data_IF_045974961341
#
_entry.id   IF_045974961341
#
_cell.length_a   1.000
_cell.length_b   1.000
_cell.length_c   1.000
_cell.angle_alpha   90.00
_cell.angle_beta   90.00
_cell.angle_gamma   90.00
#
_symmetry.space_group_name_H-M   'P 1'
#
loop_
_entity.id
_entity.type
_entity.pdbx_description
1 polymer ?
#
# COMPACT_ATOMS: atom_id res chain seq x y z
N UNK A 1 -19.82 -7.99 3.95
CA UNK A 1 -19.05 -8.48 3.48
C UNK A 1 -17.65 -8.18 4.19
N UNK A 2 -17.11 -6.76 4.54
CA UNK A 2 -15.53 -6.54 5.07
C UNK A 2 -15.98 -6.85 6.92
N UNK A 3 -17.07 -6.12 6.97
CA UNK A 3 -17.99 -6.00 8.65
C UNK A 3 -18.26 -7.91 8.93
N UNK A 4 -18.55 -8.30 8.40
CA UNK A 4 -18.80 -9.68 8.79
C UNK A 4 -17.50 -10.41 8.93
N UNK A 5 -16.32 -10.06 8.22
CA UNK A 5 -14.91 -10.60 7.66
C UNK A 5 -14.46 -10.49 8.99
N UNK A 6 -14.78 -8.71 9.26
CA UNK A 6 -14.04 -8.16 10.16
C UNK A 6 -14.57 -8.88 11.99
N UNK A 7 -15.96 -9.30 12.19
CA UNK A 7 -16.67 -9.84 12.83
C UNK A 7 -16.14 -11.28 13.26
N UNK A 8 -16.02 -12.12 11.88
CA UNK A 8 -15.63 -13.21 12.54
C UNK A 8 -14.00 -13.32 12.71
N UNK A 9 -12.88 -12.75 12.14
CA UNK A 9 -11.98 -12.47 12.80
C UNK A 9 -11.72 -12.17 14.07
N UNK A 10 -12.25 -10.85 14.59
CA UNK A 10 -12.50 -10.47 16.15
C UNK A 10 -13.14 -11.38 16.95
N UNK A 11 -14.13 -12.46 16.16
CA UNK A 11 -14.40 -13.57 17.16
C UNK A 11 -13.07 -14.71 17.13
N UNK A 12 -12.72 -15.25 16.00
CA UNK A 12 -11.35 -15.41 16.21
C UNK A 12 -10.02 -15.18 16.56
N UNK A 13 -9.95 -13.93 17.27
CA UNK A 13 -8.85 -13.14 17.60
C UNK A 13 -7.93 -14.64 18.44
N UNK A 14 -8.35 -15.17 18.88
CA UNK A 14 -7.06 -15.99 19.51
C UNK A 14 -6.65 -17.24 18.95
N UNK A 15 -7.18 -17.40 18.07
CA UNK A 15 -6.50 -18.68 16.88
C UNK A 15 -5.57 -17.40 15.87
N UNK A 16 -6.06 -16.31 15.50
CA UNK A 16 -5.12 -15.41 14.73
C UNK A 16 -3.87 -14.73 15.73
N UNK A 17 -3.96 -14.76 16.54
CA UNK A 17 -2.95 -14.77 17.75
C UNK A 17 -1.77 -15.72 18.00
N UNK A 18 -2.23 -16.60 17.08
CA UNK A 18 -0.84 -18.09 17.60
C UNK A 18 -0.21 -18.15 16.40
N UNK A 19 1.36 -18.69 16.72
CA UNK A 19 2.69 -18.49 16.07
C UNK A 19 2.19 -19.09 14.51
N UNK A 20 1.70 -20.36 14.44
CA UNK A 20 1.11 -21.04 13.21
C UNK A 20 0.75 -19.75 12.39
N UNK A 21 -0.29 -18.60 12.56
CA UNK A 21 -1.14 -17.89 11.96
C UNK A 21 -0.39 -16.32 11.92
N UNK A 22 1.12 -16.30 11.91
CA UNK A 22 2.06 -15.25 12.26
C UNK A 22 1.70 -14.47 10.82
N UNK A 23 1.63 -15.11 9.75
CA UNK A 23 1.74 -13.84 8.15
C UNK A 23 -0.04 -13.66 7.53
N UNK A 24 -1.53 -14.70 8.34
CA UNK A 24 -2.63 -14.30 8.23
C UNK A 24 -2.92 -13.17 9.05
N UNK A 25 -2.03 -12.85 10.34
CA UNK A 25 -2.35 -12.16 11.26
C UNK A 25 -1.67 -10.63 10.75
N UNK A 26 -0.77 -10.49 10.22
CA UNK A 26 0.26 -9.75 9.41
C UNK A 26 -0.38 -9.18 8.38
N UNK A 27 -1.05 -9.88 7.23
CA UNK A 27 -2.19 -9.58 6.39
C UNK A 27 -3.63 -9.10 6.52
N UNK A 28 -3.81 -9.37 8.05
CA UNK A 28 -5.14 -8.95 8.77
C UNK A 28 -4.41 -7.10 9.57
N UNK A 29 -3.54 -7.39 9.84
CA UNK A 29 -3.07 -6.29 10.59
C UNK A 29 -2.88 -4.87 9.46
N UNK A 30 -2.24 -5.27 8.72
CA UNK A 30 -1.66 -4.64 7.14
C UNK A 30 -3.32 -3.82 6.44
N UNK A 31 -4.13 -5.27 5.97
CA UNK A 31 -5.26 -4.59 5.91
C UNK A 31 -5.97 -3.48 6.84
N UNK A 32 -6.71 -4.12 8.00
CA UNK A 32 -6.96 -2.99 9.29
C UNK A 32 -6.60 -2.02 8.79
N UNK A 33 -4.94 -1.38 9.13
CA UNK A 33 -4.49 -0.15 8.79
C UNK A 33 -5.01 0.14 7.80
N UNK A 34 -4.82 -0.15 6.56
CA UNK A 34 -5.30 1.13 5.56
C UNK A 34 -6.58 1.17 5.58
N UNK A 35 -7.41 0.18 5.98
CA UNK A 35 -9.11 0.24 6.10
C UNK A 35 -9.50 1.82 6.73
N UNK A 36 -8.82 1.39 8.19
CA UNK A 36 -9.00 2.23 9.43
C UNK A 36 -8.63 4.12 8.47
N UNK A 37 -7.79 4.62 7.90
CA UNK A 37 -7.46 5.30 7.05
C UNK A 37 -9.06 5.82 6.28
N UNK A 38 -9.71 4.85 5.44
CA UNK A 38 -10.57 5.41 4.33
C UNK A 38 -11.48 5.46 5.48
N UNK A 39 -11.96 4.95 6.82
CA UNK A 39 -13.31 4.71 7.48
C UNK A 39 -12.78 6.15 7.79
N UNK A 40 -11.74 6.60 8.46
CA UNK A 40 -11.64 8.20 9.40
C UNK A 40 -11.92 9.48 8.19
N UNK A 41 -11.72 9.16 7.18
CA UNK A 41 -12.21 9.88 5.92
C UNK A 41 -13.66 9.82 5.74
N UNK A 42 -14.39 8.57 5.73
CA UNK A 42 -15.55 8.39 5.25
C UNK A 42 -17.12 8.60 6.39
N UNK A 43 -16.49 9.41 7.55
CA UNK A 43 -17.37 9.93 8.64
C UNK A 43 -18.25 8.68 9.23
N UNK A 44 -17.74 6.90 8.94
CA UNK A 44 -18.63 6.04 9.13
C UNK A 44 -18.19 6.03 10.57
N UNK A 45 -18.45 6.61 11.28
CA UNK A 45 -18.05 6.32 12.92
C UNK A 45 -18.19 5.11 13.64
N UNK A 46 -18.97 4.52 13.74
CA UNK A 46 -19.22 3.22 14.32
C UNK A 46 -18.24 1.87 13.99
N UNK A 47 -18.05 2.03 12.95
CA UNK A 47 -17.23 0.77 11.86
C UNK A 47 -15.58 1.66 12.45
N UNK A 48 -15.33 3.03 12.48
CA UNK A 48 -13.74 2.94 12.31
C UNK A 48 -13.39 2.55 13.94
N UNK A 49 -14.06 3.40 15.23
CA UNK A 49 -14.07 2.32 16.27
C UNK A 49 -13.78 0.63 16.77
N UNK A 50 -14.41 0.21 15.98
CA UNK A 50 -15.00 -1.96 16.09
C UNK A 50 -12.96 -1.78 15.29
N UNK A 51 -12.65 -0.98 13.84
CA UNK A 51 -11.87 -1.43 13.40
C UNK A 51 -9.89 -1.00 14.21
N UNK A 52 -10.43 0.20 14.80
CA UNK A 52 -9.17 0.80 15.31
C UNK A 52 -9.23 -0.44 17.20
N UNK A 53 -10.47 -1.06 17.35
CA UNK A 53 -9.83 -1.44 18.61
C UNK A 53 -9.23 -2.94 18.21
N UNK A 54 -9.98 -3.42 17.33
CA UNK A 54 -9.55 -4.61 16.66
C UNK A 54 -8.00 -4.75 16.36
N UNK A 55 -7.83 -3.96 15.60
CA UNK A 55 -6.26 -3.36 15.11
C UNK A 55 -5.45 -3.42 16.58
N UNK A 56 -5.49 -2.43 17.10
CA UNK A 56 -5.22 -2.66 19.03
C UNK A 56 -4.38 -3.88 19.62
N UNK A 57 -5.62 -4.72 19.35
CA UNK A 57 -5.90 -5.94 20.25
C UNK A 57 -4.71 -7.01 19.24
N UNK A 58 -4.53 -6.74 18.12
CA UNK A 58 -3.68 -7.60 16.98
C UNK A 58 -2.39 -7.32 17.31
N UNK A 59 -2.14 -6.01 17.48
CA UNK A 59 -0.99 -5.55 17.68
C UNK A 59 0.09 -5.18 19.17
N UNK A 60 -0.68 -5.01 19.92
CA UNK A 60 -0.19 -5.04 21.62
C UNK A 60 0.67 -6.37 21.76
N UNK A 61 0.00 -7.37 21.45
CA UNK A 61 1.15 -8.98 22.05
C UNK A 61 2.41 -8.82 21.32
N UNK A 62 2.04 -8.37 19.71
CA UNK A 62 3.47 -9.12 19.27
C UNK A 62 3.92 -7.69 18.22
N UNK A 63 3.78 -6.29 18.07
CA UNK A 63 3.99 -5.37 17.74
C UNK A 63 5.31 -5.57 16.65
N UNK A 64 6.40 -5.71 17.62
CA UNK A 64 7.75 -6.10 17.15
C UNK A 64 7.82 -6.73 15.71
N UNK A 65 7.12 -8.15 16.15
CA UNK A 65 6.99 -9.02 15.09
C UNK A 65 6.20 -8.95 13.72
N UNK A 66 5.07 -8.01 13.98
CA UNK A 66 4.20 -7.83 13.09
C UNK A 66 4.93 -6.81 12.25
N UNK A 67 5.28 -6.25 12.92
CA UNK A 67 6.09 -4.52 12.21
C UNK A 67 7.15 -4.66 11.06
N UNK A 68 8.08 -5.72 11.80
CA UNK A 68 9.27 -6.28 11.44
C UNK A 68 8.75 -7.48 10.28
N UNK A 69 7.77 -8.29 10.20
CA UNK A 69 7.06 -9.07 9.57
C UNK A 69 6.60 -8.33 8.04
N UNK A 70 5.87 -7.62 8.19
CA UNK A 70 5.25 -6.31 7.35
C UNK A 70 6.61 -5.91 6.59
N UNK A 71 7.20 -5.08 7.20
CA UNK A 71 8.71 -4.11 6.58
C UNK A 71 8.43 -2.62 6.70
N UNK A 72 8.59 -2.43 5.78
CA UNK A 72 8.61 -0.35 5.32
C UNK A 72 7.39 -0.37 5.20
N UNK A 73 6.58 -0.99 4.10
CA UNK A 73 4.78 -0.38 4.28
C UNK A 73 4.28 -0.41 4.99
N UNK A 74 4.56 -1.29 6.60
CA UNK A 74 3.64 -0.68 7.90
C UNK A 74 4.17 0.65 8.39
N UNK A 75 5.63 0.95 8.23
CA UNK A 75 5.33 2.46 8.92
C UNK A 75 5.16 3.61 8.27
N UNK A 76 4.56 3.09 6.67
CA UNK A 76 3.67 4.03 6.07
C UNK A 76 1.99 4.01 6.46
N UNK A 77 1.54 2.97 6.82
CA UNK A 77 0.19 2.83 6.83
C UNK A 77 0.17 3.17 8.32
N UNK A 78 1.06 3.13 9.21
CA UNK A 78 1.14 3.66 10.62
C UNK A 78 0.80 4.97 10.41
N UNK A 79 1.59 5.98 9.85
CA UNK A 79 2.11 7.05 9.72
C UNK A 79 0.95 7.81 8.88
N UNK A 80 0.24 6.69 7.96
CA UNK A 80 -0.80 7.77 7.54
C UNK A 80 -2.07 7.90 8.16
N UNK A 81 -2.49 6.29 8.98
CA UNK A 81 -3.46 6.37 10.28
C UNK A 81 -2.88 7.62 11.55
N UNK A 82 -2.41 8.02 11.93
CA UNK A 82 -1.67 8.84 13.12
C UNK A 82 -1.71 10.39 12.35
N UNK A 83 -0.91 10.58 11.69
CA UNK A 83 -0.41 11.82 10.92
C UNK A 83 -1.83 12.41 9.65
N UNK A 84 -1.53 12.05 8.59
CA UNK A 84 -3.08 11.98 8.16
C UNK A 84 -4.34 11.87 8.05
N UNK A 85 -5.00 10.48 8.82
CA UNK A 85 -5.85 10.86 9.71
C UNK A 85 -6.14 11.25 10.41
N UNK A 86 -5.28 11.52 11.73
CA UNK A 86 -5.45 11.75 12.87
C UNK A 86 -6.29 10.69 13.91
N UNK A 87 -5.86 9.74 13.23
CA UNK A 87 -6.43 8.58 14.26
C UNK A 87 -5.65 8.58 15.97
N UNK A 88 -5.89 9.02 16.98
CA UNK A 88 -4.93 9.58 18.16
C UNK A 88 -4.80 7.68 18.75
N UNK A 89 -5.79 7.11 18.87
CA UNK A 89 -5.71 5.68 19.51
C UNK A 89 -4.43 5.00 18.82
N UNK A 90 -3.59 5.62 17.92
CA UNK A 90 -2.56 4.73 16.94
C UNK A 90 -1.66 5.69 17.29
N UNK A 91 -1.77 6.31 18.18
CA UNK A 91 -0.11 7.31 18.07
C UNK A 91 0.97 6.41 18.74
N UNK A 92 -0.10 5.59 20.10
CA UNK A 92 0.64 4.91 20.75
C UNK A 92 1.74 4.09 20.34
N UNK A 93 1.32 3.37 18.59
CA UNK A 93 2.49 2.46 17.95
C UNK A 93 3.25 3.18 17.76
N UNK A 94 3.39 4.77 17.26
CA UNK A 94 4.14 5.30 16.35
C UNK A 94 4.80 5.75 17.52
N UNK A 95 4.98 6.26 18.78
CA UNK A 95 5.52 6.45 19.85
C UNK A 95 6.45 5.21 19.69
N UNK A 96 6.19 4.26 19.63
CA UNK A 96 6.55 2.42 20.61
C UNK A 96 7.46 2.23 19.08
N UNK A 97 7.43 2.65 17.60
CA UNK A 97 7.82 2.46 16.56
C UNK A 97 9.50 3.29 16.74
N UNK A 98 9.10 4.59 17.34
CA UNK A 98 10.09 5.70 16.80
C UNK A 98 10.75 5.87 18.11
N UNK A 99 10.72 5.18 19.60
CA UNK A 99 11.28 5.49 20.59
C UNK A 99 12.52 4.76 20.72
N UNK A 100 13.34 6.27 21.36
CA UNK A 100 15.03 5.42 21.32
C UNK A 100 15.66 4.39 21.69
N UNK A 101 14.98 4.30 22.95
CA UNK A 101 15.46 2.88 23.68
C UNK A 101 14.81 1.64 23.38
N UNK A 102 13.44 1.61 22.72
CA UNK A 102 12.99 0.32 22.47
C UNK A 102 12.19 0.34 21.16
N UNK A 103 12.79 1.64 20.26
CA UNK A 103 12.11 1.19 18.95
C UNK A 103 12.40 0.29 17.93
N UNK A 104 12.25 0.17 16.94
CA UNK A 104 12.46 -0.54 15.28
C UNK A 104 12.13 0.03 14.47
N UNK A 105 11.70 1.61 14.47
CA UNK A 105 11.98 2.31 12.87
C UNK A 105 12.75 1.47 11.99
N UNK A 106 14.27 1.62 12.25
CA UNK A 106 15.09 1.70 11.30
C UNK A 106 15.35 0.23 10.97
N UNK A 107 15.03 -0.71 11.86
CA UNK A 107 15.17 -2.13 11.31
C UNK A 107 13.91 -2.34 10.34
N UNK A 108 12.55 -1.76 10.61
CA UNK A 108 11.83 -2.64 9.86
C UNK A 108 11.43 -1.65 8.79
N UNK A 109 12.35 -0.19 8.71
CA UNK A 109 11.93 0.56 7.16
C UNK A 109 13.43 -0.27 6.70
N UNK A 110 14.66 -1.11 6.86
CA UNK A 110 15.24 -1.71 6.61
C UNK A 110 14.87 -3.09 5.57
N UNK A 111 13.71 -3.71 6.09
CA UNK A 111 13.15 -4.21 5.89
C UNK A 111 12.25 -4.36 4.44
N UNK A 112 12.30 -4.40 3.41
CA UNK A 112 11.49 -4.71 2.17
C UNK A 112 10.23 -4.83 2.36
N UNK A 113 9.12 -4.57 2.09
CA UNK A 113 7.54 -4.97 2.25
C UNK A 113 7.53 -6.19 1.29
N UNK A 114 7.11 -7.48 1.56
CA UNK A 114 6.82 -8.34 1.04
C UNK A 114 5.76 -8.41 -0.17
N UNK A 115 5.73 -8.85 -1.43
CA UNK A 115 4.61 -8.86 -2.65
C UNK A 115 3.37 -8.99 -1.90
N UNK A 116 3.18 -10.14 -0.90
CA UNK A 116 2.11 -10.74 -0.25
C UNK A 116 1.01 -9.61 0.52
N UNK A 117 1.45 -8.70 1.12
CA UNK A 117 1.07 -7.49 1.68
C UNK A 117 0.24 -6.63 0.48
N UNK A 118 1.29 -6.53 -0.11
CA UNK A 118 0.74 -5.02 -1.57
C UNK A 118 -0.20 -5.90 -2.48
N UNK A 119 -0.30 -7.32 -2.58
CA UNK A 119 -1.12 -7.92 -3.51
C UNK A 119 -2.49 -7.95 -2.68
N UNK A 120 -2.69 -8.21 -1.27
CA UNK A 120 -3.37 -8.35 -0.22
C UNK A 120 -4.63 -7.42 -0.48
N UNK A 121 -4.23 -6.13 -0.65
CA UNK A 121 -4.55 -4.55 -1.19
C UNK A 121 -5.69 -4.68 -1.84
N UNK A 122 -5.56 -5.25 -3.37
CA UNK A 122 -6.38 -5.60 -4.56
C UNK A 122 -7.09 -6.78 -4.21
N UNK A 123 -8.24 -6.59 -4.88
CA UNK A 123 -9.54 -7.65 -5.49
C UNK A 123 -8.82 -8.35 -6.13
N UNK A 124 -8.72 -9.83 -6.43
CA UNK A 124 -8.56 -10.69 -7.66
C UNK A 124 -8.93 -10.11 -8.65
N UNK A 125 -10.42 -9.27 -9.18
CA UNK A 125 -10.94 -8.64 -9.89
C UNK A 125 -9.52 -7.62 -10.71
N UNK A 126 -9.37 -6.55 -9.44
CA UNK A 126 -8.98 -5.44 -9.79
C UNK A 126 -7.41 -6.19 -10.05
N UNK A 127 -6.86 -6.95 -9.69
CA UNK A 127 -5.37 -7.23 -9.89
C UNK A 127 -5.31 -8.15 -11.67
N UNK A 128 -6.33 -9.08 -11.60
CA UNK A 128 -6.74 -9.37 -12.86
C UNK A 128 -6.49 -8.35 -14.22
N UNK A 129 -7.49 -7.06 -14.14
CA UNK A 129 -7.65 -6.35 -14.80
C UNK A 129 -6.02 -5.18 -14.96
N UNK A 130 -5.55 -4.85 -13.90
CA UNK A 130 -4.22 -4.38 -14.27
C UNK A 130 -3.30 -5.22 -14.86
N UNK A 131 -3.50 -6.66 -14.77
CA UNK A 131 -2.68 -7.55 -15.58
C UNK A 131 -2.38 -7.48 -16.71
N UNK A 132 -3.95 -7.36 -17.26
CA UNK A 132 -4.49 -8.15 -18.41
C UNK A 132 -3.89 -5.95 -19.10
N UNK A 133 -4.06 -5.08 -18.54
CA UNK A 133 -3.93 -3.70 -19.15
C UNK A 133 -1.71 -3.53 -19.09
N UNK A 134 -1.58 -4.56 -18.54
CA UNK A 134 0.03 -4.21 -18.69
C UNK A 134 0.95 -5.55 -19.95
N UNK A 135 -0.06 -6.31 -20.02
CA UNK A 135 0.12 -7.42 -20.46
C UNK A 135 -0.22 -7.50 -22.00
N UNK A 136 -1.42 -6.66 -22.61
CA UNK A 136 -2.09 -6.80 -23.47
C UNK A 136 -2.90 -5.72 -24.07
N UNK A 137 -3.07 -4.75 -23.10
CA UNK A 137 -3.86 -3.30 -23.79
C UNK A 137 -2.82 -2.49 -24.31
N UNK A 138 -2.71 -2.29 -25.78
CA UNK A 138 -2.30 -0.72 -26.69
C UNK A 138 -2.14 0.06 -25.98
N UNK A 139 -1.19 0.68 -25.53
CA UNK A 139 -1.07 1.91 -25.50
C UNK A 139 -2.12 3.06 -25.83
N UNK A 140 -2.13 3.25 -27.19
CA UNK A 140 -3.18 3.58 -27.93
C UNK A 140 -4.48 3.66 -27.59
N UNK A 141 -4.82 2.78 -26.87
CA UNK A 141 -6.37 2.59 -26.32
C UNK A 141 -6.40 2.60 -24.87
N UNK A 142 -5.36 2.71 -24.16
CA UNK A 142 -5.45 3.08 -22.51
C UNK A 142 -6.20 3.69 -21.87
N UNK A 143 -6.79 5.31 -22.64
CA UNK A 143 -7.86 5.63 -22.27
C UNK A 143 -9.55 5.42 -21.81
N UNK A 144 -9.80 3.98 -22.65
CA UNK A 144 -10.84 3.36 -22.25
C UNK A 144 -10.93 2.89 -21.49
N UNK A 145 -9.83 1.99 -20.90
CA UNK A 145 -9.43 1.52 -19.60
C UNK A 145 -9.13 1.48 -18.69
N UNK A 146 -8.54 3.42 -18.56
CA UNK A 146 -8.67 3.95 -17.37
C UNK A 146 -9.96 4.11 -17.16
N UNK A 147 -11.05 4.91 -17.96
CA UNK A 147 -12.53 5.16 -17.89
C UNK A 147 -13.22 4.24 -17.26
N UNK A 148 -13.00 2.86 -17.56
CA UNK A 148 -13.54 1.91 -16.97
C UNK A 148 -12.74 1.09 -15.50
N UNK A 149 -11.66 1.76 -15.57
CA UNK A 149 -11.10 1.90 -13.90
C UNK A 149 -11.73 2.68 -12.74
N UNK A 150 -11.67 4.11 -13.69
CA UNK A 150 -12.05 4.79 -12.65
C UNK A 150 -13.68 5.06 -12.21
N UNK A 151 -14.73 4.44 -13.37
CA UNK A 151 -16.05 4.68 -13.15
C UNK A 151 -16.03 3.17 -12.17
N UNK A 152 -15.76 2.20 -11.92
CA UNK A 152 -15.64 0.83 -11.30
C UNK A 152 -14.77 1.04 -9.99
N UNK A 153 -13.42 1.54 -9.62
CA UNK A 153 -13.11 1.17 -8.74
C UNK A 153 -12.33 2.75 -7.90
N UNK A 154 -12.38 4.08 -8.33
CA UNK A 154 -12.03 5.07 -8.47
C UNK A 154 -13.08 6.43 -8.35
N UNK A 155 -14.23 5.93 -8.39
CA UNK A 155 -15.42 7.16 -9.08
C UNK A 155 -15.70 7.71 -7.29
N UNK A 156 -15.36 7.57 -6.47
CA UNK A 156 -15.77 8.73 -5.14
C UNK A 156 -14.52 8.56 -4.51
N UNK A 157 -14.29 9.99 -3.70
CA UNK A 157 -13.10 10.03 -2.65
C UNK A 157 -12.89 9.29 -1.71
N UNK A 158 -13.77 8.37 -1.14
CA UNK A 158 -13.64 7.54 -0.56
C UNK A 158 -13.14 5.75 -1.25
N UNK A 159 -13.45 5.83 -2.64
CA UNK A 159 -12.86 5.13 -3.14
C UNK A 159 -11.11 5.15 -3.56
N UNK A 160 -10.97 6.59 -4.33
CA UNK A 160 -9.94 6.97 -4.27
C UNK A 160 -8.71 7.01 -2.87
N UNK A 161 -8.75 6.36 -1.79
CA UNK A 161 -8.03 6.10 -1.02
C UNK A 161 -7.74 4.98 -1.31
N UNK A 162 -7.79 3.87 -2.48
CA UNK A 162 -7.16 2.88 -3.12
C UNK A 162 -5.87 3.31 -3.48
N UNK A 163 -5.32 4.61 -4.14
CA UNK A 163 -4.84 4.85 -5.26
C UNK A 163 -3.29 4.54 -4.64
N UNK A 164 -2.53 5.07 -3.23
CA UNK A 164 -1.44 4.83 -2.71
C UNK A 164 -1.11 3.20 -2.96
N UNK A 165 -2.54 2.39 -2.90
CA UNK A 165 -2.08 0.78 -2.66
C UNK A 165 -1.98 0.10 -4.24
N UNK A 166 -2.54 1.25 -5.06
CA UNK A 166 -2.34 0.82 -6.32
C UNK A 166 -0.99 0.91 -6.73
N UNK A 167 -0.34 2.46 -6.43
CA UNK A 167 0.88 2.86 -6.96
C UNK A 167 1.67 1.80 -6.48
N UNK A 168 1.59 1.47 -5.20
CA UNK A 168 2.50 0.19 -4.23
C UNK A 168 2.73 -0.65 -4.78
N UNK A 169 1.63 -1.47 -5.21
CA UNK A 169 1.31 -2.65 -6.07
C UNK A 169 2.04 -2.30 -7.56
N UNK A 170 1.55 -1.24 -8.12
CA UNK A 170 2.58 -1.44 -9.27
C UNK A 170 4.27 -1.05 -9.58
N UNK A 171 4.80 -0.52 -8.30
CA UNK A 171 6.16 -0.35 -7.98
C UNK A 171 6.52 -1.66 -7.70
N UNK A 172 6.25 -2.14 -6.69
CA UNK A 172 6.60 -3.37 -5.42
C UNK A 172 6.36 -4.74 -5.99
N UNK A 173 5.12 -4.78 -6.91
CA UNK A 173 4.98 -6.44 -7.02
C UNK A 173 5.13 -6.53 -8.84
N UNK A 174 4.40 -5.50 -9.28
CA UNK A 174 4.48 -5.66 -10.84
C UNK A 174 5.92 -5.52 -11.67
N UNK A 175 6.75 -6.42 -11.94
CA UNK A 175 7.94 -5.85 -12.40
C UNK A 175 8.08 -6.48 -14.36
N UNK A 176 7.69 -5.74 -15.16
CA UNK A 176 7.80 -5.96 -16.64
C UNK A 176 9.29 -7.23 -17.04
N UNK A 177 9.07 -7.84 -17.87
CA UNK A 177 9.94 -8.49 -18.50
C UNK A 177 10.65 -7.47 -19.46
N UNK A 178 11.73 -8.32 -19.63
CA UNK A 178 12.72 -7.39 -20.73
C UNK A 178 11.83 -7.30 -22.33
N UNK A 179 11.36 -7.91 -22.69
CA UNK A 179 10.52 -8.08 -23.47
C UNK A 179 9.28 -7.28 -23.78
N UNK A 180 8.92 -7.22 -22.35
CA UNK A 180 8.03 -6.33 -22.13
C UNK A 180 8.02 -4.47 -22.05
N UNK A 181 9.17 -4.37 -21.64
CA UNK A 181 9.80 -3.16 -21.89
C UNK A 181 10.27 -2.57 -22.90
N UNK A 182 11.19 -3.22 -23.81
CA UNK A 182 11.36 -3.43 -25.36
C UNK A 182 9.80 -3.33 -26.45
N UNK A 183 8.63 -3.33 -25.87
CA UNK A 183 7.28 -3.35 -26.57
C UNK A 183 7.28 -1.67 -26.37
N UNK A 184 7.26 -1.25 -27.03
CA UNK A 184 6.61 0.38 -27.12
C UNK A 184 5.53 0.68 -27.50
N UNK A 185 4.43 -0.41 -27.41
CA UNK A 185 2.45 -0.48 -27.68
C UNK A 185 2.49 -0.87 -26.45
N UNK A 186 3.00 -1.47 -25.16
CA UNK A 186 2.10 -1.97 -24.65
C UNK A 186 2.50 -1.07 -23.71
N UNK A 187 1.24 -0.96 -22.24
CA UNK A 187 1.10 0.63 -21.57
C UNK A 187 2.45 0.16 -20.85
N UNK A 188 2.81 1.00 -19.86
CA UNK A 188 4.46 1.71 -19.45
C UNK A 188 3.58 1.76 -18.01
N UNK A 189 4.93 1.15 -16.93
CA UNK A 189 4.16 1.54 -15.41
C UNK A 189 3.77 2.88 -15.41
N UNK A 190 4.99 3.91 -15.35
CA UNK A 190 4.62 5.12 -15.70
C UNK A 190 3.67 5.78 -15.51
N UNK A 191 3.07 5.42 -17.13
CA UNK A 191 1.97 6.00 -17.59
C UNK A 191 0.80 5.84 -16.54
N UNK A 192 0.51 4.79 -15.91
CA UNK A 192 -0.57 4.57 -15.09
C UNK A 192 -0.33 5.04 -13.56
N UNK A 193 0.99 5.14 -13.35
CA UNK A 193 1.02 6.32 -11.92
C UNK A 193 1.00 7.46 -12.34
N UNK A 194 1.42 7.98 -13.31
CA UNK A 194 1.38 9.70 -13.67
C UNK A 194 0.10 9.69 -14.28
N UNK A 195 -1.16 9.22 -14.51
CA UNK A 195 -2.18 8.80 -14.45
C UNK A 195 -3.31 9.52 -12.99
N UNK A 196 -2.55 8.23 -12.37
CA UNK A 196 -3.37 8.19 -10.76
C UNK A 196 -2.70 9.73 -10.05
N UNK A 197 -1.55 10.01 -10.01
CA UNK A 197 -1.00 11.30 -9.87
C UNK A 197 -1.77 12.62 -10.17
N UNK A 198 -2.22 11.99 -11.84
CA UNK A 198 -3.09 13.43 -12.39
C UNK A 198 -4.40 13.69 -11.81
N UNK A 199 -4.76 12.29 -11.29
CA UNK A 199 -6.50 12.07 -10.70
C UNK A 199 -6.77 12.35 -9.57
N UNK A 200 -5.46 12.81 -9.14
CA UNK A 200 -5.64 13.28 -7.42
C UNK A 200 -5.46 14.69 -7.20
N UNK A 201 -5.47 15.64 -8.11
CA UNK A 201 -4.06 16.97 -8.42
C UNK A 201 -5.14 17.85 -7.59
N UNK A 202 -6.53 17.96 -7.06
CA UNK A 202 -7.59 18.50 -6.54
C UNK A 202 -7.59 18.38 -4.93
N UNK A 203 -7.14 17.07 -4.41
CA UNK A 203 -7.02 16.11 -3.40
C UNK A 203 -5.90 16.67 -2.87
N UNK A 204 -5.01 17.41 -1.85
CA UNK A 204 -3.61 17.92 -1.35
C UNK A 204 -2.83 16.54 -0.71
N UNK A 205 -3.82 16.19 0.59
CA UNK A 205 -3.61 15.11 1.13
C UNK A 205 -3.37 13.40 0.50
N UNK A 206 -4.53 13.16 -0.04
CA UNK A 206 -4.19 12.31 -1.47
C UNK A 206 -3.34 11.87 -2.16
N UNK A 207 -2.86 13.18 -2.82
CA UNK A 207 -1.73 13.34 -3.45
C UNK A 207 -0.74 13.42 -2.31
N UNK A 208 -0.30 14.01 -1.71
CA UNK A 208 0.89 13.61 -0.69
C UNK A 208 0.98 11.82 -0.55
N UNK A 209 -0.01 11.36 -0.27
CA UNK A 209 0.37 9.69 0.00
C UNK A 209 0.47 8.80 -0.98
N UNK A 210 0.05 9.23 -2.30
CA UNK A 210 0.59 9.03 -3.77
C UNK A 210 1.91 9.26 -4.25
N UNK A 211 2.34 10.27 -3.93
CA UNK A 211 3.70 10.95 -4.19
C UNK A 211 4.51 9.65 -3.25
N UNK A 212 4.43 9.89 -1.75
CA UNK A 212 4.86 8.87 -0.76
C UNK A 212 4.63 7.63 -1.24
N UNK A 213 3.88 7.03 -1.52
CA UNK A 213 3.70 5.53 -1.90
C UNK A 213 5.23 5.31 -3.27
N UNK A 214 4.80 6.59 -4.32
CA UNK A 214 5.27 6.07 -5.52
C UNK A 214 7.33 6.52 -5.10
N UNK A 215 7.24 7.36 -4.40
CA UNK A 215 9.08 7.19 -3.66
C UNK A 215 9.48 6.45 -2.24
N UNK A 216 8.42 5.51 -1.83
CA UNK A 216 9.17 4.64 -0.73
C UNK A 216 10.04 4.25 -0.47
N UNK A 217 10.51 3.41 -1.25
CA UNK A 217 11.43 2.12 -1.63
C UNK A 217 12.37 3.73 -1.83
N UNK A 218 13.09 4.62 -2.01
CA UNK A 218 13.99 5.42 -2.29
C UNK A 218 14.98 5.89 -1.16
N UNK A 219 14.13 5.97 -0.18
CA UNK A 219 14.99 6.21 0.95
C UNK A 219 15.81 5.00 1.76
N UNK A 220 15.53 3.91 1.88
CA UNK A 220 16.04 3.02 2.43
C UNK A 220 16.95 2.17 1.08
N UNK A 221 16.64 2.41 -0.15
CA UNK A 221 16.85 1.51 -1.57
C UNK A 221 18.71 1.28 -0.84
N UNK A 222 18.74 -0.08 -1.22
CA UNK A 222 20.00 -0.65 -1.30
C UNK A 222 19.91 -1.68 -1.88
N UNK A 223 21.19 -1.98 -2.79
CA UNK A 223 22.00 -2.83 -3.83
C UNK A 223 22.66 -3.58 -2.89
N UNK A 224 22.58 -3.90 -2.41
CA UNK A 224 23.78 -4.73 -1.42
C UNK A 224 23.34 -5.67 0.24
N UNK A 225 22.08 -5.01 0.47
CA UNK A 225 21.73 -5.52 0.91
C UNK A 225 21.77 -7.33 1.80
N UNK A 226 21.83 -7.15 3.49
CA UNK A 226 21.98 -8.10 3.95
C UNK A 226 21.70 -8.21 5.47
N UNK A 227 21.14 -9.42 5.61
CA UNK A 227 20.84 -10.94 5.66
C UNK A 227 19.74 -10.68 3.76
N UNK A 228 19.01 -9.68 4.19
CA UNK A 228 17.51 -9.93 3.55
C UNK A 228 17.79 -9.57 1.85
N UNK A 229 17.28 -10.45 0.87
CA UNK A 229 17.62 -9.80 -0.32
C UNK A 229 17.75 -8.37 -1.03
N UNK A 230 18.58 -7.86 -1.74
CA UNK A 230 19.16 -6.23 -2.71
C UNK A 230 17.45 -5.98 -3.52
N UNK A 231 17.30 -4.77 -2.71
CA UNK A 231 16.04 -3.83 -3.44
C UNK A 231 16.23 -4.38 -4.59
N UNK A 232 14.91 -4.40 -5.25
CA UNK A 232 15.25 -4.31 -6.73
C UNK A 232 14.91 -2.53 -7.54
N UNK A 233 15.74 -1.99 -8.47
CA UNK A 233 15.70 -1.34 -9.32
C UNK A 233 14.24 -0.61 -9.83
N UNK A 234 13.78 -1.87 -10.09
CA UNK A 234 12.16 -1.84 -10.74
C UNK A 234 11.06 -1.54 -9.86
N UNK A 235 11.57 -0.99 -8.60
CA UNK A 235 10.59 -0.50 -7.77
C UNK A 235 10.53 1.18 -7.91
N UNK A 236 11.83 1.71 -8.31
CA UNK A 236 12.12 2.99 -8.06
C UNK A 236 11.85 3.54 -9.62
N UNK A 237 11.72 2.65 -10.69
CA UNK A 237 11.89 3.24 -12.39
C UNK A 237 10.74 4.22 -12.74
N UNK A 238 9.24 3.20 -11.77
CA UNK A 238 8.25 4.71 -12.44
C UNK A 238 8.12 5.93 -11.94
N UNK A 239 8.51 6.47 -10.90
CA UNK A 239 8.93 7.42 -10.53
C UNK A 239 9.77 8.31 -11.65
N UNK A 240 11.22 7.78 -11.72
CA UNK A 240 12.05 8.00 -12.22
C UNK A 240 11.32 8.82 -14.24
N UNK A 241 10.47 7.78 -14.47
CA UNK A 241 10.01 7.80 -15.89
C UNK A 241 8.98 8.89 -15.45
N UNK A 242 7.99 9.02 -14.57
CA UNK A 242 7.14 10.06 -14.62
C UNK A 242 7.47 11.31 -14.29
N UNK A 243 8.36 11.69 -13.52
CA UNK A 243 9.40 12.67 -13.78
C UNK A 243 9.76 13.12 -15.15
N UNK A 244 10.83 12.07 -15.53
CA UNK A 244 11.21 12.63 -16.79
C UNK A 244 10.45 12.94 -18.21
N UNK A 245 9.32 12.13 -17.75
CA UNK A 245 8.42 11.76 -18.99
C UNK A 245 7.09 12.92 -19.11
N UNK A 246 7.44 14.36 -17.66
CA UNK A 246 6.41 15.06 -17.36
C UNK A 246 7.83 16.75 -17.58
N UNK A 247 8.84 16.43 -17.89
CA UNK A 247 9.63 17.46 -18.59
C UNK A 247 9.21 18.00 -19.76
N UNK A 248 9.45 18.96 -19.85
CA UNK A 248 9.00 20.45 -21.26
C UNK A 248 9.86 19.75 -21.91
N UNK A 249 9.37 19.13 -23.41
CA UNK A 249 10.29 18.80 -24.71
C UNK A 249 10.62 20.11 -25.22
#
# INVERSE_FOLDING_TARGET
MAQELLAMLNAQKAWLLQPDHHQTLCCTVYTTLSIIGTHAKSNIQPNLQTDIQFCQQLLKPQFKAVATTIGRDFVRLLYAACVIHKVPEMEEFWHLLVDSTTGCVDTVLAKPTHAVFLTSRLSLELETKLHFIFHKVPIRQLRRYQSWLQSRYLHSPEQQQLLPDLIRYVCGVFHPTNEMLANPHLVPRWQMVGWWLKSVEGNQELRWMCEQAVLYDWPTFNLRRRPNPPDNLMNLEPAMLVMHQSLPK
#
